data_IF_855457933661
#
_entry.id   IF_855457933661
#
_cell.length_a   1.000
_cell.length_b   1.000
_cell.length_c   1.000
_cell.angle_alpha   90.00
_cell.angle_beta   90.00
_cell.angle_gamma   90.00
#
_symmetry.space_group_name_H-M   'P 1'
#
loop_
_entity.id
_entity.type
_entity.pdbx_description
1 polymer ?
#
# COMPACT_ATOMS: atom_id res chain seq x y z
N UNK A 1 -17.01 48.99 -20.29
CA UNK A 1 -15.88 48.07 -20.02
C UNK A 1 -15.59 46.89 -19.34
N UNK A 2 -15.69 45.96 -19.82
CA UNK A 2 -15.66 44.22 -18.87
C UNK A 2 -13.85 44.78 -18.95
N UNK A 3 -13.54 44.84 -17.27
CA UNK A 3 -12.31 44.27 -16.99
C UNK A 3 -11.97 43.12 -16.79
N UNK A 4 -11.60 42.39 -17.87
CA UNK A 4 -11.12 40.98 -17.82
C UNK A 4 -9.76 41.38 -16.82
N UNK A 5 -9.89 40.75 -15.46
CA UNK A 5 -8.90 40.68 -14.50
C UNK A 5 -8.30 39.24 -15.03
N UNK A 6 -6.97 39.51 -15.15
CA UNK A 6 -6.15 38.60 -15.39
C UNK A 6 -5.85 37.64 -14.40
N UNK A 7 -5.98 36.31 -15.09
CA UNK A 7 -5.70 35.50 -13.49
C UNK A 7 -4.09 34.84 -13.81
N UNK A 8 -3.85 35.65 -12.59
CA UNK A 8 -2.17 34.88 -12.29
C UNK A 8 -1.81 33.65 -12.07
N UNK A 9 -1.70 33.09 -12.99
CA UNK A 9 -1.97 31.71 -12.80
C UNK A 9 -0.07 31.48 -11.53
N UNK A 10 -0.10 31.19 -10.66
CA UNK A 10 1.26 31.02 -10.38
C UNK A 10 1.38 29.30 -10.59
N UNK A 11 2.17 28.84 -11.02
CA UNK A 11 2.91 27.73 -11.45
C UNK A 11 3.74 27.40 -10.43
N UNK A 12 3.35 26.59 -9.41
CA UNK A 12 4.09 25.75 -8.36
C UNK A 12 4.84 24.65 -8.94
N UNK A 13 6.16 24.33 -8.50
CA UNK A 13 6.57 23.20 -8.48
C UNK A 13 6.44 22.36 -7.09
N UNK A 14 6.19 21.25 -6.77
CA UNK A 14 5.47 20.31 -5.96
C UNK A 14 6.32 19.22 -5.85
N UNK A 15 7.29 18.86 -4.93
CA UNK A 15 8.16 17.66 -4.83
C UNK A 15 7.10 16.92 -4.46
N UNK A 16 6.95 15.65 -5.14
CA UNK A 16 6.29 14.47 -4.53
C UNK A 16 7.45 13.18 -4.88
N UNK A 17 7.48 12.63 -3.72
CA UNK A 17 8.82 11.57 -3.47
C UNK A 17 10.14 11.90 -4.47
N UNK A 18 10.40 12.87 -4.29
CA UNK A 18 11.55 13.05 -5.31
C UNK A 18 11.23 13.64 -6.48
N UNK A 19 9.98 13.18 -7.63
CA UNK A 19 9.69 13.79 -8.58
C UNK A 19 9.04 15.07 -8.34
N UNK A 20 8.89 15.69 -9.70
CA UNK A 20 8.10 16.90 -9.49
C UNK A 20 6.80 17.59 -10.52
N UNK A 21 5.71 18.00 -9.85
CA UNK A 21 4.77 18.06 -10.87
C UNK A 21 3.97 19.52 -10.54
N UNK A 22 4.01 19.74 -11.81
CA UNK A 22 3.74 21.64 -12.11
C UNK A 22 1.95 21.49 -11.81
N UNK A 23 1.82 22.09 -10.73
CA UNK A 23 0.99 22.80 -10.48
C UNK A 23 0.08 24.13 -10.94
N UNK A 24 -0.48 24.05 -11.76
CA UNK A 24 -0.85 25.63 -12.11
C UNK A 24 -1.67 26.16 -10.99
N UNK A 25 -1.92 26.59 -9.83
CA UNK A 25 -2.44 26.87 -9.29
C UNK A 25 -2.95 28.44 -9.12
N UNK A 26 -4.35 28.77 -9.44
CA UNK A 26 -4.89 30.09 -9.71
C UNK A 26 -5.08 30.43 -8.64
N UNK A 27 -5.55 32.01 -8.65
CA UNK A 27 -5.81 32.84 -7.42
C UNK A 27 -7.58 32.63 -7.05
N UNK A 28 -8.13 32.00 -7.94
CA UNK A 28 -9.80 32.17 -7.85
C UNK A 28 -10.16 30.55 -6.93
N UNK A 29 -8.99 29.31 -6.83
CA UNK A 29 -8.87 28.09 -6.42
C UNK A 29 -8.08 28.92 -4.20
N UNK A 30 -8.06 29.90 -4.34
CA UNK A 30 -7.67 30.47 -3.15
C UNK A 30 -8.31 30.70 -2.08
N UNK A 31 -9.09 29.57 -1.63
CA UNK A 31 -10.20 29.97 -0.69
C UNK A 31 -10.32 29.93 1.36
N UNK A 32 -10.63 31.06 1.75
CA UNK A 32 -10.43 30.81 3.04
C UNK A 32 -11.97 29.79 3.51
N UNK A 33 -11.65 29.34 4.53
CA UNK A 33 -12.56 28.22 5.12
C UNK A 33 -13.17 29.15 6.44
N UNK A 34 -15.06 29.66 6.57
CA UNK A 34 -15.31 30.13 7.86
C UNK A 34 -15.62 29.70 8.59
N UNK A 35 -15.52 29.77 9.76
CA UNK A 35 -15.77 29.33 11.49
C UNK A 35 -17.25 29.40 11.61
N UNK A 36 -17.62 28.90 12.57
CA UNK A 36 -17.36 27.41 12.84
C UNK A 36 -17.70 26.24 11.40
N UNK A 37 -17.42 24.96 11.78
CA UNK A 37 -17.79 24.00 10.83
C UNK A 37 -19.53 23.62 10.81
N UNK A 38 -20.05 24.43 9.33
CA UNK A 38 -21.35 23.56 9.58
C UNK A 38 -21.94 23.58 7.94
N UNK A 39 -22.72 22.63 7.39
CA UNK A 39 -23.35 22.25 6.10
C UNK A 39 -23.21 23.77 5.35
N UNK A 40 -23.58 24.83 5.62
CA UNK A 40 -23.23 26.25 5.19
C UNK A 40 -22.13 26.41 4.77
N UNK A 41 -21.35 26.57 5.46
CA UNK A 41 -19.92 26.92 5.38
C UNK A 41 -19.05 26.02 4.81
N UNK A 42 -19.12 24.37 4.44
CA UNK A 42 -19.04 23.84 3.84
C UNK A 42 -19.50 24.13 2.20
N UNK A 43 -20.49 23.90 2.65
CA UNK A 43 -21.40 24.46 0.69
C UNK A 43 -20.98 25.74 0.13
N UNK A 44 -20.30 26.65 1.02
CA UNK A 44 -19.70 27.97 0.55
C UNK A 44 -18.94 27.77 -0.03
N UNK A 45 -17.69 27.08 0.92
CA UNK A 45 -15.95 26.75 0.51
C UNK A 45 -16.17 25.51 -0.70
N UNK A 46 -17.09 24.92 -1.17
CA UNK A 46 -17.33 24.16 -2.40
C UNK A 46 -17.51 24.96 -3.96
N UNK A 47 -18.70 25.78 -3.85
CA UNK A 47 -19.31 26.00 -4.57
C UNK A 47 -18.28 27.30 -5.27
N UNK A 48 -17.53 28.33 -4.02
CA UNK A 48 -16.66 29.09 -4.06
C UNK A 48 -15.38 28.61 -5.11
N UNK A 49 -14.60 26.99 -4.53
CA UNK A 49 -13.43 26.42 -5.26
C UNK A 49 -14.10 26.37 -6.45
N UNK A 50 -15.37 25.45 -6.79
CA UNK A 50 -16.62 24.57 -8.16
C UNK A 50 -16.59 25.93 -8.99
N UNK A 51 -16.48 27.32 -8.58
CA UNK A 51 -16.77 28.68 -9.86
C UNK A 51 -15.05 29.15 -10.07
N UNK A 52 -14.11 28.40 -9.41
CA UNK A 52 -12.92 28.62 -9.53
C UNK A 52 -12.43 27.71 -10.53
N UNK A 53 -10.49 28.37 -10.77
CA UNK A 53 -10.19 27.99 -12.13
C UNK A 53 -9.10 26.79 -11.86
N UNK A 54 -9.84 25.76 -10.87
CA UNK A 54 -9.26 24.32 -10.57
C UNK A 54 -9.22 22.85 -11.22
N UNK A 55 -9.42 23.15 -12.73
CA UNK A 55 -9.13 22.41 -13.75
C UNK A 55 -7.62 22.18 -14.13
N UNK A 56 -7.12 23.19 -14.35
CA UNK A 56 -5.35 22.78 -14.88
C UNK A 56 -5.08 22.06 -13.77
N UNK A 57 -5.51 22.25 -11.93
CA UNK A 57 -4.91 21.42 -11.06
C UNK A 57 -5.20 19.95 -11.32
N UNK A 58 -6.71 19.80 -11.57
CA UNK A 58 -6.97 18.22 -11.59
C UNK A 58 -6.81 17.34 -13.11
N UNK A 59 -6.46 18.42 -14.36
CA UNK A 59 -5.22 18.10 -15.31
C UNK A 59 -4.15 17.51 -14.84
N UNK A 60 -3.31 18.59 -14.17
CA UNK A 60 -1.76 17.98 -13.85
C UNK A 60 -1.96 16.90 -12.90
N UNK A 61 -2.63 16.51 -11.69
CA UNK A 61 -3.07 15.46 -11.00
C UNK A 61 -3.44 14.26 -11.73
N UNK A 62 -4.20 14.00 -12.83
CA UNK A 62 -4.89 13.58 -13.76
C UNK A 62 -3.53 12.94 -14.63
N UNK A 63 -3.15 13.41 -15.10
CA UNK A 63 -1.99 13.22 -16.48
C UNK A 63 -0.72 12.70 -15.60
N UNK A 64 -0.58 13.35 -14.06
CA UNK A 64 0.81 12.47 -13.10
C UNK A 64 0.52 10.89 -13.07
N UNK A 65 -0.95 10.63 -12.33
CA UNK A 65 -1.31 9.37 -11.97
C UNK A 65 -1.70 8.60 -13.25
N UNK A 66 -1.94 9.28 -14.75
CA UNK A 66 -1.63 8.32 -15.73
C UNK A 66 -0.32 8.05 -16.52
N UNK A 67 1.02 8.97 -16.00
CA UNK A 67 2.14 9.20 -16.42
C UNK A 67 3.05 8.06 -16.09
N UNK A 68 2.21 7.67 -14.39
CA UNK A 68 3.37 6.99 -13.27
C UNK A 68 2.47 6.04 -12.97
N UNK A 69 1.09 5.42 -13.72
CA UNK A 69 0.34 4.73 -13.01
C UNK A 69 -0.02 4.05 -11.84
N UNK A 70 -0.68 5.46 -10.93
CA UNK A 70 -0.20 5.27 -9.75
C UNK A 70 -1.79 4.62 -9.42
N UNK A 71 -1.33 3.84 -8.44
CA UNK A 71 -2.69 2.78 -8.03
C UNK A 71 -3.50 4.13 -7.04
N UNK A 72 -4.51 3.90 -6.37
CA UNK A 72 -5.83 4.64 -5.57
C UNK A 72 -4.83 5.46 -4.60
N UNK A 73 -4.71 4.63 -3.56
CA UNK A 73 -3.90 5.20 -2.30
C UNK A 73 -2.29 6.06 -2.99
N UNK A 74 -1.43 5.84 -3.66
CA UNK A 74 -0.46 6.53 -3.99
C UNK A 74 -1.02 8.15 -5.00
N UNK A 75 -2.43 7.60 -5.20
CA UNK A 75 -2.43 8.92 -6.27
C UNK A 75 -3.17 9.78 -4.83
N UNK A 76 -4.33 9.51 -3.88
CA UNK A 76 -4.12 10.25 -3.30
C UNK A 76 -3.01 10.86 -2.05
N UNK A 77 -2.12 10.00 -1.82
CA UNK A 77 -0.88 10.45 -1.33
C UNK A 77 -0.04 11.79 -2.20
N UNK A 78 -0.36 11.83 -3.43
CA UNK A 78 -0.12 13.43 -4.51
C UNK A 78 -1.04 14.33 -4.20
N UNK A 79 -2.42 13.95 -4.31
CA UNK A 79 -3.60 14.52 -3.47
C UNK A 79 -3.17 15.39 -2.33
N UNK A 80 -2.74 14.90 -0.82
CA UNK A 80 -2.62 15.21 -0.05
C UNK A 80 -1.35 16.20 -0.14
N UNK A 81 -0.33 16.09 -0.93
CA UNK A 81 1.18 16.84 -1.49
C UNK A 81 0.75 18.28 -2.55
N UNK A 82 -0.11 18.36 -3.64
CA UNK A 82 -0.98 19.04 -3.73
C UNK A 82 -1.70 20.16 -2.63
N UNK A 83 -2.49 19.45 -1.89
CA UNK A 83 -3.25 20.65 -0.95
C UNK A 83 -2.56 20.86 0.35
N UNK A 84 -1.68 20.25 0.74
CA UNK A 84 -0.29 20.68 1.22
C UNK A 84 0.01 22.07 0.64
N UNK A 85 0.58 22.07 -0.24
CA UNK A 85 1.14 23.08 -1.57
C UNK A 85 0.09 23.98 -1.57
N UNK A 86 -1.25 23.64 -1.60
CA UNK A 86 -2.76 25.35 -1.60
C UNK A 86 -2.60 25.57 -0.09
N UNK A 87 -3.36 24.41 0.54
CA UNK A 87 -3.46 25.73 2.24
C UNK A 87 -2.94 24.24 3.16
N UNK A 88 -1.59 24.66 3.48
CA UNK A 88 -0.72 23.86 4.77
C UNK A 88 -1.84 23.47 5.75
N UNK A 89 -1.12 22.02 6.34
CA UNK A 89 -1.97 21.26 7.49
C UNK A 89 -1.59 22.39 8.51
N UNK A 90 -0.34 22.27 9.17
CA UNK A 90 0.08 23.38 9.90
C UNK A 90 -0.65 24.87 10.25
N UNK A 91 -1.19 24.78 9.07
CA UNK A 91 -2.08 26.82 8.96
C UNK A 91 -3.42 26.75 9.03
N UNK A 92 -4.03 25.49 8.78
CA UNK A 92 -5.62 25.17 8.69
C UNK A 92 -5.69 23.74 8.54
N UNK A 93 -6.23 23.12 9.61
CA UNK A 93 -6.09 21.88 8.71
C UNK A 93 -7.53 21.37 8.20
N UNK A 94 -8.62 22.07 8.68
CA UNK A 94 -9.93 21.39 8.17
C UNK A 94 -9.76 22.11 6.74
N UNK A 95 -9.58 23.29 6.51
CA UNK A 95 -9.20 23.69 5.14
C UNK A 95 -8.38 22.80 4.08
N UNK A 96 -7.16 22.30 5.31
CA UNK A 96 -6.51 21.31 4.05
C UNK A 96 -7.36 20.18 3.69
N UNK A 97 -7.90 19.42 4.93
CA UNK A 97 -8.94 18.27 4.59
C UNK A 97 -9.76 18.13 3.57
N UNK A 98 -10.55 19.77 3.24
CA UNK A 98 -11.65 20.49 2.58
C UNK A 98 -10.79 20.09 0.70
N UNK A 99 -9.54 20.40 0.56
CA UNK A 99 -8.87 20.13 -0.62
C UNK A 99 -8.81 19.23 -0.97
N UNK A 100 -8.35 18.01 0.16
CA UNK A 100 -7.92 16.73 -0.23
C UNK A 100 -9.56 15.98 -0.86
N UNK A 101 -10.40 16.69 0.41
CA UNK A 101 -11.42 15.80 -0.58
C UNK A 101 -12.16 16.86 -1.84
N UNK A 102 -11.79 17.76 -1.97
CA UNK A 102 -12.55 18.18 -3.22
C UNK A 102 -11.61 17.99 -4.36
N UNK A 103 -10.07 17.89 -4.37
CA UNK A 103 -9.43 17.74 -5.43
C UNK A 103 -9.82 15.73 -5.72
N UNK A 104 -9.98 14.91 -4.57
CA UNK A 104 -10.13 13.88 -4.53
C UNK A 104 -11.42 13.65 -4.98
N UNK A 105 -12.45 14.16 -4.81
CA UNK A 105 -13.86 14.31 -5.32
C UNK A 105 -13.81 14.81 -7.14
N UNK A 106 -12.89 15.83 -7.28
CA UNK A 106 -13.37 16.47 -9.05
C UNK A 106 -12.16 15.19 -9.50
N UNK A 107 -11.17 14.62 -9.06
CA UNK A 107 -11.00 13.41 -9.71
C UNK A 107 -11.74 12.04 -10.08
N UNK A 108 -12.89 12.20 -9.52
CA UNK A 108 -13.60 11.37 -9.91
C UNK A 108 -14.04 10.45 -8.67
N UNK A 109 -13.41 9.87 -7.41
CA UNK A 109 -13.61 9.47 -6.61
C UNK A 109 -15.13 10.05 -5.68
N UNK A 110 -16.02 8.59 -5.52
CA UNK A 110 -17.12 8.40 -4.79
C UNK A 110 -16.60 9.02 -3.13
N UNK A 111 -16.25 10.16 -2.46
CA UNK A 111 -15.98 10.77 -1.04
C UNK A 111 -17.01 11.44 -0.82
N UNK A 112 -16.84 11.13 0.73
CA UNK A 112 -18.05 12.05 1.85
C UNK A 112 -17.15 12.97 2.86
N UNK A 113 -17.68 13.73 3.74
CA UNK A 113 -17.17 14.86 4.49
C UNK A 113 -18.49 14.10 5.49
N UNK A 114 -17.73 14.00 7.17
CA UNK A 114 -19.03 13.99 7.92
C UNK A 114 -18.23 14.65 9.14
N UNK A 115 -18.82 16.01 9.36
CA UNK A 115 -18.60 16.92 10.44
C UNK A 115 -18.73 16.63 12.39
N UNK A 116 -18.35 16.64 13.08
CA UNK A 116 -18.50 17.29 14.22
C UNK A 116 -17.77 17.93 15.63
N UNK A 117 -18.00 19.22 15.42
CA UNK A 117 -17.46 20.30 15.97
C UNK A 117 -16.50 20.84 14.94
N UNK A 118 -14.95 20.92 15.68
CA UNK A 118 -14.33 21.12 14.75
C UNK A 118 -13.73 20.17 13.73
N UNK A 119 -14.31 18.71 14.29
CA UNK A 119 -13.79 17.05 13.55
C UNK A 119 -13.93 17.15 12.02
N UNK A 120 -13.28 16.74 11.30
CA UNK A 120 -13.91 16.73 10.01
C UNK A 120 -13.16 15.52 9.42
N UNK A 121 -13.96 14.61 9.35
CA UNK A 121 -13.76 13.13 8.70
C UNK A 121 -13.92 13.04 7.27
N UNK A 122 -13.06 12.88 6.38
CA UNK A 122 -12.88 12.58 5.02
C UNK A 122 -12.45 11.13 5.00
N UNK A 123 -13.78 10.37 3.97
CA UNK A 123 -14.03 9.15 3.39
C UNK A 123 -13.86 8.97 2.42
N UNK A 124 -13.59 7.54 2.08
CA UNK A 124 -13.76 7.04 0.60
C UNK A 124 -14.31 6.01 0.43
N UNK A 125 -14.79 5.80 -0.98
CA UNK A 125 -16.02 4.93 -1.28
C UNK A 125 -14.96 3.33 -1.66
N UNK A 126 -15.41 2.31 -0.96
CA UNK A 126 -14.29 1.06 -1.29
C UNK A 126 -15.22 -0.03 -1.07
N UNK A 127 -14.72 -1.28 -2.10
CA UNK A 127 -15.33 -2.95 -2.15
C UNK A 127 -14.33 -3.29 -1.18
N UNK A 128 -13.29 -2.97 -0.75
CA UNK A 128 -11.99 -3.71 -0.38
C UNK A 128 -12.74 -3.77 1.25
N UNK A 129 -12.38 -5.21 1.87
CA UNK A 129 -11.97 -5.47 3.59
C UNK A 129 -10.93 -4.44 4.27
N UNK A 130 -11.81 -3.60 4.97
CA UNK A 130 -10.43 -2.60 6.08
C UNK A 130 -10.65 -2.75 7.20
N UNK A 131 -9.79 -3.08 7.74
CA UNK A 131 -9.91 -3.44 9.38
C UNK A 131 -9.27 -2.26 9.84
N UNK A 132 -9.56 -1.92 11.34
CA UNK A 132 -8.61 -0.94 12.29
C UNK A 132 -8.41 0.11 12.03
N UNK A 133 -9.70 0.75 11.31
CA UNK A 133 -9.55 2.21 11.21
C UNK A 133 -11.51 2.47 10.60
N UNK A 134 -11.91 3.46 11.28
CA UNK A 134 -13.63 3.87 11.10
C UNK A 134 -14.09 3.83 9.53
N UNK A 135 -15.41 3.17 9.23
CA UNK A 135 -16.09 3.19 8.14
C UNK A 135 -17.44 3.08 8.85
N UNK A 136 -18.17 3.54 7.91
CA UNK A 136 -19.80 3.22 7.73
C UNK A 136 -20.51 2.70 6.55
N UNK A 137 -21.50 2.40 6.42
CA UNK A 137 -22.37 1.92 5.26
C UNK A 137 -22.98 2.31 5.18
N UNK A 138 -23.80 2.64 4.01
CA UNK A 138 -24.82 3.64 3.43
C UNK A 138 -25.08 3.39 2.07
N UNK A 139 -26.65 2.83 1.66
CA UNK A 139 -27.22 2.12 0.60
C UNK A 139 -26.25 0.75 0.25
N UNK A 140 -25.19 0.04 0.88
CA UNK A 140 -24.84 -1.42 0.64
C UNK A 140 -23.64 -0.93 0.28
N UNK A 141 -23.13 0.10 0.38
CA UNK A 141 -21.55 0.79 -0.08
C UNK A 141 -20.85 1.27 1.12
N UNK A 142 -19.23 0.67 1.48
CA UNK A 142 -18.52 0.89 2.26
C UNK A 142 -18.03 1.94 2.34
N UNK A 143 -17.96 2.99 3.40
CA UNK A 143 -17.01 4.19 3.07
C UNK A 143 -15.68 4.23 4.25
N UNK A 144 -14.65 4.16 3.76
CA UNK A 144 -13.69 4.33 4.80
C UNK A 144 -12.99 5.25 5.18
N UNK A 145 -12.65 5.72 6.25
CA UNK A 145 -11.77 7.36 6.87
C UNK A 145 -10.54 7.22 6.52
N UNK A 146 -10.13 8.31 5.35
CA UNK A 146 -8.98 8.40 5.17
C UNK A 146 -8.01 9.26 5.83
N UNK A 147 -8.07 9.98 6.71
CA UNK A 147 -7.60 10.81 7.94
C UNK A 147 -8.05 10.59 9.03
N UNK A 148 -8.59 9.40 9.68
CA UNK A 148 -8.53 9.04 11.39
C UNK A 148 -6.99 9.00 11.75
N UNK A 149 -6.21 8.84 11.36
CA UNK A 149 -4.94 9.26 12.07
C UNK A 149 -4.08 10.64 12.31
N UNK A 150 -4.85 11.73 12.13
CA UNK A 150 -4.98 12.71 12.20
C UNK A 150 -5.75 13.67 13.41
N UNK A 151 -6.41 12.37 14.23
CA UNK A 151 -7.24 12.57 15.61
C UNK A 151 -6.58 11.37 16.59
N UNK A 152 -7.11 12.05 17.60
CA UNK A 152 -6.77 11.15 18.77
C UNK A 152 -7.73 10.22 18.86
N UNK A 153 -8.01 9.05 19.63
CA UNK A 153 -9.43 8.14 19.85
C UNK A 153 -10.95 8.72 19.98
N UNK A 154 -11.51 8.13 18.64
CA UNK A 154 -12.59 9.26 18.59
C UNK A 154 -13.66 8.01 19.41
N UNK A 155 -14.67 8.21 20.10
CA UNK A 155 -15.76 7.60 20.87
C UNK A 155 -16.93 7.61 19.65
N UNK A 156 -17.00 6.91 18.60
CA UNK A 156 -18.30 7.20 17.74
C UNK A 156 -19.70 7.06 18.40
N UNK A 157 -19.54 6.41 19.65
CA UNK A 157 -20.95 6.28 20.37
C UNK A 157 -21.59 7.36 20.84
N UNK A 158 -20.59 8.30 21.43
CA UNK A 158 -20.73 9.58 22.21
C UNK A 158 -20.51 10.85 21.02
N UNK A 159 -19.92 10.44 20.05
CA UNK A 159 -19.52 11.62 18.54
C UNK A 159 -20.35 11.36 17.51
N UNK A 160 -21.92 12.05 17.62
CA UNK A 160 -22.01 11.85 16.31
C UNK A 160 -22.36 12.94 15.22
N UNK A 161 -21.22 12.34 14.07
CA UNK A 161 -21.60 12.91 12.90
C UNK A 161 -22.15 13.08 11.91
N UNK A 162 -22.66 14.21 11.40
CA UNK A 162 -23.45 14.52 10.34
C UNK A 162 -22.41 14.21 8.79
N UNK A 163 -23.00 14.23 8.12
CA UNK A 163 -22.66 13.84 6.80
C UNK A 163 -22.68 14.93 6.11
N UNK A 164 -22.09 16.03 5.57
CA UNK A 164 -22.24 16.99 4.13
C UNK A 164 -22.30 16.38 2.91
N UNK A 165 -23.52 16.45 2.50
CA UNK A 165 -24.54 16.13 1.74
C UNK A 165 -24.31 17.32 0.31
N UNK A 166 -23.17 16.67 -0.56
CA UNK A 166 -23.68 17.63 -1.94
C UNK A 166 -23.33 16.59 -3.21
N UNK A 167 -24.04 16.94 -4.31
CA UNK A 167 -23.70 16.59 -5.50
C UNK A 167 -22.58 16.98 -6.76
N UNK A 168 -21.50 15.79 -6.29
CA UNK A 168 -20.12 16.14 -7.45
C UNK A 168 -20.63 14.84 -8.38
N UNK A 169 -20.84 15.33 -9.59
CA UNK A 169 -21.06 14.21 -10.94
C UNK A 169 -20.34 13.07 -11.49
N UNK A 170 -18.70 14.07 -11.12
CA UNK A 170 -17.98 12.57 -11.92
C UNK A 170 -17.37 12.25 -10.55
N UNK A 171 -17.82 12.00 -9.41
CA UNK A 171 -16.82 11.50 -8.57
C UNK A 171 -18.19 10.27 -8.22
N UNK A 172 -17.94 9.04 -9.47
CA UNK A 172 -18.44 7.63 -8.73
C UNK A 172 -17.60 6.74 -8.67
N UNK A 173 -16.06 7.05 -8.92
CA UNK A 173 -15.22 5.71 -9.08
C UNK A 173 -15.37 5.41 -7.45
N UNK A 174 -15.26 3.84 -7.60
CA UNK A 174 -14.55 2.93 -6.17
C UNK A 174 -12.75 3.63 -6.30
N UNK A 175 -12.72 3.75 -4.92
CA UNK A 175 -11.33 3.86 -4.48
C UNK A 175 -10.52 2.50 -3.78
N UNK A 176 -9.92 2.08 -4.61
CA UNK A 176 -9.05 1.00 -4.56
C UNK A 176 -7.62 0.75 -3.90
N UNK A 177 -7.76 0.19 -2.63
CA UNK A 177 -6.16 -0.43 -1.56
C UNK A 177 -5.14 -0.81 -2.38
N UNK A 178 -5.53 -1.28 -3.62
CA UNK A 178 -4.44 -2.42 -4.38
C UNK A 178 -3.43 -2.08 -4.70
N UNK A 179 -2.14 -1.70 -4.23
CA UNK A 179 -1.17 -1.28 -4.65
C UNK A 179 -0.55 -2.63 -6.12
N UNK A 180 -0.38 -2.20 -7.38
CA UNK A 180 0.15 -3.24 -7.81
C UNK A 180 1.30 -2.54 -9.15
N UNK A 181 1.63 -1.39 -8.76
CA UNK A 181 2.85 -1.09 -9.07
C UNK A 181 3.59 0.42 -7.95
N UNK A 182 5.02 0.30 -7.41
CA UNK A 182 5.70 1.34 -6.67
C UNK A 182 6.44 2.00 -7.77
N UNK A 183 6.03 3.29 -8.55
CA UNK A 183 6.57 4.40 -8.95
C UNK A 183 8.12 4.07 -8.13
N UNK A 184 8.90 4.29 -9.38
CA UNK A 184 10.41 4.61 -9.35
C UNK A 184 11.04 6.60 -9.18
N UNK A 185 11.32 6.62 -7.82
CA UNK A 185 11.42 7.92 -8.01
C UNK A 185 13.14 8.28 -7.40
N UNK A 186 13.48 9.57 -7.81
CA UNK A 186 14.68 10.02 -8.35
C UNK A 186 15.74 8.80 -7.44
N UNK A 187 16.63 8.88 -7.86
CA UNK A 187 17.83 7.58 -7.72
C UNK A 187 18.33 8.24 -6.42
N UNK A 188 18.88 9.32 -6.28
CA UNK A 188 19.35 9.47 -4.90
C UNK A 188 18.96 9.49 -3.62
N UNK A 189 18.03 8.54 -3.64
CA UNK A 189 17.31 8.99 -2.30
C UNK A 189 16.84 7.18 -2.29
N UNK A 190 17.89 6.22 -3.00
CA UNK A 190 18.53 5.02 -2.70
C UNK A 190 19.61 4.92 -1.41
N UNK A 191 19.55 3.92 -0.73
CA UNK A 191 20.84 3.85 0.37
C UNK A 191 21.04 2.39 0.12
N UNK A 192 22.28 1.54 -0.09
CA UNK A 192 22.28 0.73 0.03
C UNK A 192 22.20 -0.28 1.64
N UNK A 193 21.69 -1.03 1.33
CA UNK A 193 21.41 -2.19 3.00
C UNK A 193 21.92 -3.49 2.35
N UNK A 194 22.83 -3.67 3.61
CA UNK A 194 23.33 -5.28 3.51
C UNK A 194 22.87 -6.35 4.33
N UNK A 195 22.00 -7.18 3.96
CA UNK A 195 21.47 -8.28 4.45
C UNK A 195 22.82 -9.78 4.72
N UNK A 196 21.69 -10.63 5.76
CA UNK A 196 23.06 -11.43 5.57
C UNK A 196 21.94 -12.50 6.22
N UNK A 197 22.41 -13.99 6.05
CA UNK A 197 21.90 -15.01 6.57
C UNK A 197 22.43 -16.37 5.86
N UNK A 198 22.27 -17.31 7.13
CA UNK A 198 22.84 -18.84 6.78
C UNK A 198 21.90 -19.94 5.98
N UNK A 199 22.36 -20.24 4.53
CA UNK A 199 21.63 -21.65 4.37
C UNK A 199 22.81 -22.56 3.99
N UNK A 200 22.52 -24.00 4.57
CA UNK A 200 23.42 -24.74 4.67
C UNK A 200 24.86 -24.88 4.75
N UNK A 201 24.99 -24.17 5.99
CA UNK A 201 26.92 -24.17 6.37
C UNK A 201 27.23 -23.07 5.75
N UNK A 202 26.10 -22.29 4.45
CA UNK A 202 26.65 -20.95 3.80
C UNK A 202 26.55 -19.85 4.04
N UNK A 203 26.80 -18.85 4.89
CA UNK A 203 26.76 -17.50 4.53
C UNK A 203 26.16 -16.78 3.64
N UNK A 204 25.28 -16.01 3.61
CA UNK A 204 25.14 -15.47 2.26
C UNK A 204 24.68 -13.82 2.73
N UNK A 205 25.69 -12.87 1.89
CA UNK A 205 25.85 -11.13 2.23
C UNK A 205 24.79 -10.57 0.56
N UNK A 206 23.93 -10.09 1.09
CA UNK A 206 22.73 -9.36 0.09
C UNK A 206 23.24 -7.78 -0.18
N UNK A 207 23.72 -7.21 -1.23
CA UNK A 207 23.98 -5.53 -1.12
C UNK A 207 22.85 -5.22 -1.81
N UNK A 208 21.52 -4.61 -1.71
CA UNK A 208 20.51 -4.01 -2.44
C UNK A 208 20.53 -2.84 -2.26
N UNK A 209 19.41 -1.89 -3.18
CA UNK A 209 19.40 -0.98 -3.07
C UNK A 209 17.90 -0.31 -2.49
N UNK A 210 17.82 0.24 -1.35
CA UNK A 210 16.11 0.43 -0.91
C UNK A 210 16.08 2.17 -0.75
N UNK A 211 15.16 2.41 -0.98
CA UNK A 211 14.21 3.60 -0.70
C UNK A 211 13.48 4.05 0.15
N UNK A 212 13.74 4.97 1.12
CA UNK A 212 13.00 5.08 2.45
C UNK A 212 11.78 6.03 2.32
N UNK A 213 11.72 6.56 0.98
CA UNK A 213 9.79 6.79 1.08
C UNK A 213 8.86 6.06 0.86
N UNK A 214 9.60 5.11 0.33
CA UNK A 214 8.55 4.13 0.94
C UNK A 214 7.46 3.99 2.31
N UNK A 215 8.38 4.00 3.34
CA UNK A 215 7.44 4.52 4.61
C UNK A 215 6.82 5.12 4.76
N UNK A 216 7.06 6.58 4.40
CA UNK A 216 6.22 7.52 3.90
C UNK A 216 4.72 7.13 2.97
N UNK A 217 5.22 6.50 2.26
CA UNK A 217 4.09 6.06 1.41
C UNK A 217 3.03 5.24 2.32
N UNK A 218 3.50 4.28 3.14
CA UNK A 218 3.02 3.25 3.88
C UNK A 218 2.59 3.73 5.11
N UNK A 219 2.85 5.03 5.68
CA UNK A 219 2.95 5.22 7.10
C UNK A 219 1.15 5.09 7.39
N UNK A 220 0.54 5.62 6.87
CA UNK A 220 -0.88 5.86 7.06
C UNK A 220 -2.11 4.51 5.67
N UNK A 221 -1.03 3.41 5.23
CA UNK A 221 -1.76 2.74 5.02
C UNK A 221 -2.37 1.63 5.66
N UNK A 222 -3.70 1.91 5.53
CA UNK A 222 -4.41 0.68 6.66
C UNK A 222 -4.23 -0.65 6.44
N UNK A 223 -4.72 -1.57 7.49
CA UNK A 223 -4.67 -2.85 7.45
C UNK A 223 -5.80 -3.50 6.51
N UNK A 224 -5.40 -3.98 5.23
CA UNK A 224 -6.46 -4.12 4.50
C UNK A 224 -6.40 -5.95 4.17
N UNK A 225 -7.18 -6.50 3.15
CA UNK A 225 -6.76 -7.76 3.18
C UNK A 225 -5.59 -8.53 2.58
N UNK A 226 -5.27 -9.92 2.99
CA UNK A 226 -3.92 -10.26 2.33
C UNK A 226 -3.56 -10.30 1.02
N UNK A 227 -5.37 -10.50 0.20
CA UNK A 227 -4.95 -10.63 -1.41
C UNK A 227 -4.03 -9.04 -1.70
N UNK A 228 -4.84 -7.59 -1.36
CA UNK A 228 -4.10 -6.13 -1.67
C UNK A 228 -2.75 -6.70 -1.22
N UNK A 229 -2.34 -7.13 0.22
CA UNK A 229 -1.15 -6.95 0.76
C UNK A 229 -0.04 -7.52 0.59
N UNK A 230 -0.58 -9.34 0.10
CA UNK A 230 0.62 -9.83 -0.04
C UNK A 230 1.46 -9.79 -1.87
N UNK A 231 0.04 -9.30 -2.90
CA UNK A 231 0.90 -8.62 -3.96
C UNK A 231 1.28 -7.26 -4.30
N UNK A 232 1.88 -6.49 -3.23
CA UNK A 232 2.40 -5.29 -3.13
C UNK A 232 3.67 -5.33 -3.87
N UNK A 233 4.28 -4.74 -5.19
CA UNK A 233 5.19 -5.07 -5.46
C UNK A 233 6.64 -4.33 -4.88
N UNK A 234 7.88 -4.64 -5.28
CA UNK A 234 9.08 -3.85 -5.08
C UNK A 234 8.95 -2.71 -6.08
N UNK A 235 9.53 -1.84 -5.42
CA UNK A 235 10.23 -0.54 -6.63
C UNK A 235 11.13 -0.97 -7.82
N UNK A 236 11.29 -0.93 -8.82
CA UNK A 236 11.65 -1.54 -9.93
C UNK A 236 13.25 -1.25 -9.66
N UNK A 237 14.13 -0.33 -8.67
CA UNK A 237 15.13 -0.39 -8.39
C UNK A 237 16.00 -1.52 -7.44
N UNK A 238 14.75 -1.70 -6.16
CA UNK A 238 15.18 -2.43 -5.47
C UNK A 238 15.04 -3.86 -5.97
N UNK A 239 14.25 -3.72 -6.86
CA UNK A 239 13.94 -5.56 -7.36
C UNK A 239 15.24 -6.13 -8.49
N UNK A 240 15.88 -4.75 -8.76
CA UNK A 240 16.81 -5.09 -10.09
C UNK A 240 17.94 -5.25 -9.19
N UNK A 241 18.19 -4.87 -7.94
CA UNK A 241 18.82 -4.95 -6.84
C UNK A 241 19.04 -6.51 -6.09
N UNK A 242 17.99 -6.98 -5.88
CA UNK A 242 17.53 -8.02 -5.08
C UNK A 242 17.14 -9.57 -5.88
N UNK A 243 16.21 -8.72 -6.77
CA UNK A 243 16.17 -10.58 -7.85
C UNK A 243 17.39 -10.60 -8.46
N UNK A 244 17.95 -10.28 -8.98
CA UNK A 244 19.39 -11.20 -9.72
C UNK A 244 20.53 -11.83 -9.07
N UNK A 245 21.29 -11.09 -7.10
CA UNK A 245 21.68 -11.81 -6.26
C UNK A 245 20.71 -13.26 -5.85
N UNK A 246 19.33 -13.23 -5.58
CA UNK A 246 18.85 -14.28 -4.87
C UNK A 246 18.85 -15.78 -6.32
N UNK A 247 18.19 -15.09 -7.44
CA UNK A 247 18.51 -15.74 -8.90
C UNK A 247 19.41 -16.75 -9.28
N UNK A 248 20.81 -15.82 -8.92
CA UNK A 248 22.08 -16.25 -8.91
C UNK A 248 22.39 -17.08 -7.68
N UNK A 249 22.13 -17.30 -6.84
CA UNK A 249 22.28 -18.12 -5.83
C UNK A 249 21.72 -19.33 -5.95
N UNK A 250 20.21 -19.76 -6.47
CA UNK A 250 19.41 -20.82 -6.86
C UNK A 250 19.92 -21.42 -7.93
N UNK A 251 20.60 -20.65 -8.99
CA UNK A 251 20.42 -21.23 -10.01
C UNK A 251 20.88 -22.66 -10.26
N UNK A 252 21.65 -23.22 -9.46
CA UNK A 252 21.64 -24.90 -9.37
C UNK A 252 20.97 -25.61 -8.41
N UNK A 253 20.10 -24.72 -7.68
CA UNK A 253 19.00 -25.62 -6.87
C UNK A 253 17.79 -26.23 -7.89
N UNK A 254 17.57 -26.94 -7.43
CA UNK A 254 16.37 -27.69 -8.03
C UNK A 254 15.02 -26.57 -7.19
N UNK A 255 13.86 -26.58 -7.66
CA UNK A 255 12.70 -25.63 -7.42
C UNK A 255 12.25 -25.76 -5.69
N UNK A 256 12.36 -26.94 -5.20
CA UNK A 256 12.44 -27.48 -3.93
C UNK A 256 13.22 -26.19 -2.97
N UNK A 257 14.43 -26.76 -3.34
CA UNK A 257 15.75 -26.53 -2.47
C UNK A 257 15.88 -24.54 -2.42
N UNK A 258 15.68 -24.45 -3.83
CA UNK A 258 15.17 -22.95 -4.09
C UNK A 258 14.55 -21.86 -3.06
N UNK A 259 13.03 -22.60 -3.28
CA UNK A 259 12.31 -22.18 -2.31
C UNK A 259 12.89 -22.73 -0.69
N UNK A 260 13.09 -23.56 -0.65
CA UNK A 260 13.40 -24.08 1.14
C UNK A 260 14.80 -22.60 1.27
N UNK A 261 15.83 -21.91 0.27
CA UNK A 261 16.47 -20.81 0.41
C UNK A 261 15.77 -19.81 0.20
N UNK A 262 14.44 -19.81 -0.38
CA UNK A 262 14.35 -18.20 -0.30
C UNK A 262 13.49 -18.30 1.54
N UNK A 263 12.55 -19.33 2.12
CA UNK A 263 12.43 -19.69 3.09
C UNK A 263 13.40 -18.95 4.05
N UNK A 264 14.60 -19.55 3.78
CA UNK A 264 15.51 -19.28 5.05
C UNK A 264 16.37 -17.94 5.19
N UNK A 265 16.31 -17.22 3.83
CA UNK A 265 16.36 -15.76 3.51
C UNK A 265 15.17 -14.86 4.28
N UNK A 266 13.94 -15.10 4.34
CA UNK A 266 13.25 -14.53 4.82
C UNK A 266 12.83 -14.57 6.40
N UNK A 267 13.03 -16.07 6.78
CA UNK A 267 13.55 -16.22 7.84
C UNK A 267 14.25 -15.68 9.09
N UNK A 268 16.01 -15.55 8.43
CA UNK A 268 16.78 -15.53 9.37
C UNK A 268 17.44 -13.87 8.98
N UNK A 269 17.41 -13.12 7.99
CA UNK A 269 17.49 -12.54 7.83
C UNK A 269 17.51 -11.02 8.81
N UNK A 270 16.41 -10.73 9.30
CA UNK A 270 15.74 -10.25 10.05
C UNK A 270 15.99 -10.67 11.92
N UNK A 271 15.62 -9.86 12.31
CA UNK A 271 15.65 -9.81 13.60
C UNK A 271 13.78 -10.47 14.21
N UNK A 272 13.64 -10.91 14.79
CA UNK A 272 12.30 -10.96 15.31
C UNK A 272 11.56 -10.35 16.16
N UNK A 273 10.34 -9.68 15.98
CA UNK A 273 9.71 -8.77 17.22
C UNK A 273 8.29 -8.61 16.81
N UNK A 274 7.35 -8.74 17.47
CA UNK A 274 6.03 -8.41 17.22
C UNK A 274 5.27 -7.13 17.09
N UNK A 275 4.30 -6.64 15.78
CA UNK A 275 4.02 -5.22 15.50
C UNK A 275 3.67 -4.25 17.21
N UNK A 276 3.06 -5.40 17.99
CA UNK A 276 2.96 -4.34 19.16
C UNK A 276 4.01 -3.86 19.47
N UNK A 277 5.06 -4.58 20.08
CA UNK A 277 6.11 -4.07 20.33
C UNK A 277 7.24 -3.29 19.47
N UNK A 278 7.27 -3.55 18.29
CA UNK A 278 8.09 -2.77 17.32
C UNK A 278 7.12 -1.28 17.07
N UNK A 279 5.89 -1.25 16.69
CA UNK A 279 4.61 -0.17 16.38
C UNK A 279 3.71 0.45 17.57
N UNK A 280 3.74 -0.44 18.38
CA UNK A 280 2.71 -0.15 19.17
C UNK A 280 1.26 -0.46 18.89
N UNK A 281 0.57 -1.09 18.23
CA UNK A 281 -0.38 -1.53 17.43
C UNK A 281 0.22 -2.32 15.90
N UNK A 282 -0.90 -3.21 15.45
CA UNK A 282 -0.83 -3.69 14.46
C UNK A 282 -0.57 -3.23 13.29
N UNK A 283 0.38 -3.55 12.27
CA UNK A 283 1.12 -3.11 11.14
C UNK A 283 1.53 -4.18 10.40
N UNK A 284 1.19 -4.15 9.34
CA UNK A 284 1.58 -5.09 7.90
C UNK A 284 2.61 -4.22 7.24
N UNK A 285 3.78 -5.17 7.23
CA UNK A 285 4.73 -4.13 5.98
C UNK A 285 4.81 -4.98 4.94
N UNK A 286 4.92 -4.17 3.76
CA UNK A 286 4.53 -4.61 2.36
C UNK A 286 6.62 -5.06 2.07
N UNK A 287 6.79 -6.08 1.33
CA UNK A 287 8.06 -6.87 0.98
C UNK A 287 8.72 -5.53 1.13
N UNK A 288 9.01 -4.58 0.12
CA UNK A 288 9.72 -3.45 0.30
C UNK A 288 10.09 -2.80 1.70
N UNK A 289 8.74 -3.00 2.55
CA UNK A 289 8.97 -2.34 4.45
C UNK A 289 9.94 -3.13 4.67
N UNK A 290 9.49 -4.62 4.68
CA UNK A 290 10.34 -5.90 5.57
C UNK A 290 12.07 -5.53 4.99
N UNK A 291 12.00 -5.70 4.05
CA UNK A 291 13.58 -4.96 3.33
C UNK A 291 14.16 -3.90 4.13
N UNK A 292 13.86 -2.52 4.97
CA UNK A 292 13.79 -1.66 4.78
C UNK A 292 14.03 -1.34 6.91
N UNK A 293 12.97 -2.47 7.22
CA UNK A 293 13.22 -2.48 8.90
C UNK A 293 14.28 -3.63 9.12
N UNK A 294 14.84 -3.59 10.75
CA UNK A 294 15.73 -4.49 10.77
C UNK A 294 14.48 -5.54 11.70
N UNK A 295 13.88 -5.34 12.62
CA UNK A 295 12.49 -6.35 12.82
C UNK A 295 11.50 -6.49 12.20
N UNK A 296 10.80 -7.69 11.86
CA UNK A 296 10.25 -8.21 11.63
C UNK A 296 9.04 -9.41 12.44
N UNK A 297 7.89 -9.65 11.65
CA UNK A 297 6.81 -10.28 12.72
C UNK A 297 6.79 -11.71 11.56
N UNK A 298 5.92 -12.38 11.83
CA UNK A 298 5.40 -13.56 10.78
C UNK A 298 4.58 -12.96 9.36
N UNK A 299 3.89 -11.96 9.64
CA UNK A 299 3.26 -11.66 8.57
C UNK A 299 3.87 -10.55 7.34
N UNK A 300 5.01 -10.06 8.02
CA UNK A 300 6.22 -9.66 7.24
C UNK A 300 6.77 -10.15 6.75
N UNK A 301 7.34 -11.14 7.35
CA UNK A 301 8.17 -12.38 6.62
C UNK A 301 7.37 -13.71 5.91
N UNK A 302 6.10 -13.51 6.02
CA UNK A 302 5.09 -14.64 4.91
C UNK A 302 5.02 -13.67 3.46
N UNK A 303 4.65 -12.45 3.68
CA UNK A 303 4.33 -11.89 2.80
C UNK A 303 5.69 -11.54 1.78
N UNK A 304 7.20 -11.09 2.68
CA UNK A 304 8.13 -11.33 1.84
C UNK A 304 8.50 -12.59 0.40
N UNK A 305 7.79 -13.39 1.99
CA UNK A 305 8.25 -15.26 1.39
C UNK A 305 7.04 -15.60 0.17
N UNK A 306 5.88 -14.89 0.32
CA UNK A 306 5.14 -15.10 -1.11
C UNK A 306 5.46 -14.28 -2.10
N UNK A 307 5.70 -13.04 -2.12
CA UNK A 307 6.46 -12.28 -3.16
C UNK A 307 7.57 -12.89 -3.94
N UNK A 308 8.84 -13.30 -2.92
CA UNK A 308 9.90 -13.85 -3.70
C UNK A 308 9.48 -15.03 -4.25
N UNK A 309 8.74 -16.11 -3.81
CA UNK A 309 8.31 -17.37 -4.49
C UNK A 309 7.41 -17.02 -5.77
N UNK A 310 6.38 -16.34 -6.02
CA UNK A 310 5.52 -15.60 -7.06
C UNK A 310 6.43 -15.07 -8.24
N UNK A 311 7.33 -14.52 -7.85
CA UNK A 311 8.61 -13.65 -8.72
C UNK A 311 9.15 -14.67 -9.60
N UNK A 312 10.25 -15.45 -8.15
CA UNK A 312 10.91 -16.21 -8.87
C UNK A 312 10.75 -17.40 -9.75
N UNK A 313 9.37 -17.71 -9.05
CA UNK A 313 9.00 -19.67 -9.52
C UNK A 313 7.48 -19.32 -9.89
N UNK A 314 6.86 -18.95 -9.75
CA UNK A 314 5.56 -18.45 -10.28
C UNK A 314 4.66 -19.90 -9.65
N UNK A 315 5.20 -19.98 -8.41
CA UNK A 315 4.26 -21.20 -7.70
C UNK A 315 2.70 -20.79 -7.45
N UNK A 316 2.05 -21.87 -7.39
CA UNK A 316 0.74 -21.71 -6.73
C UNK A 316 0.92 -21.92 -5.21
N UNK A 317 0.32 -20.85 -4.67
CA UNK A 317 0.08 -20.73 -2.86
C UNK A 317 -0.79 -20.47 -2.12
N UNK A 318 -0.91 -20.93 -1.21
CA UNK A 318 -2.06 -19.92 -0.13
C UNK A 318 -1.73 -19.56 1.01
N UNK A 319 -2.49 -18.61 2.03
CA UNK A 319 -2.06 -18.12 2.70
C UNK A 319 -2.93 -18.73 3.90
N UNK A 320 -2.32 -19.75 5.12
CA UNK A 320 -3.01 -20.10 5.98
C UNK A 320 -2.96 -19.03 7.27
N UNK A 321 -3.56 -18.46 8.08
CA UNK A 321 -4.56 -17.60 9.11
C UNK A 321 -4.34 -18.59 10.48
N UNK A 322 -3.61 -18.93 11.28
CA UNK A 322 -4.29 -19.35 12.73
C UNK A 322 -4.48 -17.89 13.85
N UNK A 323 -4.77 -18.03 14.52
CA UNK A 323 -5.61 -17.59 15.76
C UNK A 323 -4.19 -16.01 16.13
N UNK A 324 -2.87 -16.68 15.85
CA UNK A 324 -1.89 -15.56 16.66
C UNK A 324 -0.61 -16.44 15.72
N UNK A 325 -0.73 -16.78 14.16
CA UNK A 325 -0.06 -17.04 13.47
C UNK A 325 -0.16 -17.03 11.96
N UNK A 326 0.61 -16.50 10.85
CA UNK A 326 0.32 -16.62 9.65
C UNK A 326 1.14 -17.46 8.61
N UNK A 327 1.28 -17.99 7.96
CA UNK A 327 2.41 -18.74 7.36
C UNK A 327 1.50 -19.07 6.03
N UNK A 328 2.66 -19.76 5.03
CA UNK A 328 2.41 -20.14 3.27
C UNK A 328 2.39 -20.98 2.88
N UNK A 329 1.29 -21.95 2.18
CA UNK A 329 1.58 -22.68 1.96
C UNK A 329 1.88 -23.28 0.16
N UNK A 330 2.57 -24.24 -0.29
CA UNK A 330 3.50 -23.25 -1.50
C UNK A 330 2.69 -25.23 -2.45
N UNK A 331 2.17 -25.53 -3.25
CA UNK A 331 2.10 -26.20 -4.49
C UNK A 331 3.32 -26.78 -5.02
N UNK A 332 4.04 -28.07 -4.72
CA UNK A 332 5.27 -28.78 -5.61
C UNK A 332 4.53 -29.98 -6.70
N UNK A 333 5.36 -29.90 -7.61
CA UNK A 333 5.10 -31.24 -8.37
C UNK A 333 5.24 -32.48 -8.08
N UNK A 334 5.95 -32.84 -6.78
CA UNK A 334 6.17 -34.38 -6.04
C UNK A 334 5.57 -34.13 -4.78
N UNK A 335 4.63 -34.98 -4.79
CA UNK A 335 3.76 -35.04 -3.84
C UNK A 335 4.76 -34.90 -1.94
N UNK A 336 4.50 -34.81 -0.99
CA UNK A 336 5.30 -35.25 0.09
C UNK A 336 4.04 -35.33 1.16
N UNK A 337 4.87 -35.79 2.55
CA UNK A 337 3.79 -35.82 3.58
C UNK A 337 3.02 -35.20 4.12
N UNK A 338 1.82 -35.16 4.78
CA UNK A 338 1.40 -33.73 5.46
C UNK A 338 0.83 -32.29 4.57
N UNK A 339 0.41 -32.95 3.50
CA UNK A 339 -0.20 -31.65 2.67
C UNK A 339 -1.74 -31.19 3.19
N UNK A 340 -1.80 -30.23 3.23
CA UNK A 340 -2.84 -28.73 3.27
C UNK A 340 -3.50 -29.17 2.04
N UNK A 341 -4.78 -29.95 1.88
CA UNK A 341 -5.64 -29.66 1.03
C UNK A 341 -6.86 -28.94 0.33
N UNK A 342 -6.51 -28.17 -0.50
CA UNK A 342 -7.41 -26.92 -0.46
C UNK A 342 -8.21 -26.63 -2.42
N UNK A 343 -9.09 -27.39 -2.55
CA UNK A 343 -9.89 -27.03 -3.81
C UNK A 343 -9.52 -28.24 -4.49
N UNK A 344 -9.28 -29.17 -4.11
CA UNK A 344 -9.40 -30.75 -4.31
C UNK A 344 -7.04 -30.81 -4.62
N UNK A 345 -6.44 -29.75 -4.41
CA UNK A 345 -4.95 -29.44 -4.89
C UNK A 345 -4.09 -29.49 -3.61
N UNK A 346 -2.69 -30.67 -3.64
CA UNK A 346 -1.96 -30.40 -2.39
C UNK A 346 -1.31 -29.08 -1.94
N UNK A 347 -1.18 -28.49 -1.41
CA UNK A 347 -0.02 -27.60 -0.67
C UNK A 347 0.94 -28.05 0.57
N UNK A 348 1.97 -27.49 0.69
CA UNK A 348 2.46 -28.18 2.06
C UNK A 348 3.26 -26.90 2.29
N UNK A 349 3.14 -26.73 3.83
CA UNK A 349 3.47 -25.71 4.60
C UNK A 349 4.99 -24.56 4.71
N UNK A 350 5.24 -23.77 3.99
CA UNK A 350 6.81 -23.32 4.09
C UNK A 350 6.85 -22.26 4.78
N UNK A 351 7.54 -22.02 6.29
CA UNK A 351 7.28 -21.39 7.11
C UNK A 351 8.59 -20.67 7.35
N UNK A 352 8.18 -19.26 7.03
CA UNK A 352 9.50 -18.35 6.98
C UNK A 352 9.77 -17.64 8.16
N UNK A 353 9.21 -17.95 9.80
CA UNK A 353 9.47 -17.02 10.35
C UNK A 353 10.40 -17.08 11.94
N UNK A 354 9.99 -18.76 12.59
CA UNK A 354 10.94 -19.51 13.79
C UNK A 354 11.94 -19.13 13.38
N UNK A 355 12.59 -18.23 13.86
CA UNK A 355 14.55 -18.63 14.03
C UNK A 355 15.08 -19.60 15.00
N UNK A 356 14.52 -19.86 15.39
CA UNK A 356 14.81 -20.90 16.70
C UNK A 356 14.65 -22.39 16.18
N UNK A 357 13.70 -22.90 15.14
CA UNK A 357 13.52 -24.08 15.22
C UNK A 357 13.69 -24.09 13.65
N UNK A 358 14.44 -24.97 12.95
CA UNK A 358 14.64 -24.95 11.65
C UNK A 358 13.68 -25.55 11.00
N UNK A 359 12.90 -25.71 10.53
CA UNK A 359 11.48 -26.39 10.27
C UNK A 359 11.80 -26.20 8.53
N UNK A 360 11.21 -27.70 8.22
CA UNK A 360 11.86 -27.87 6.71
C UNK A 360 10.21 -27.99 6.01
N UNK A 361 10.32 -27.51 4.69
CA UNK A 361 9.20 -27.82 3.53
C UNK A 361 8.08 -28.67 4.22
N UNK A 362 7.06 -28.68 4.67
CA UNK A 362 6.01 -29.71 4.89
C UNK A 362 5.87 -29.79 6.33
N UNK A 363 6.72 -28.87 7.27
CA UNK A 363 6.97 -28.91 8.49
C UNK A 363 6.30 -27.38 9.61
N UNK A 364 5.27 -27.80 10.29
CA UNK A 364 4.86 -26.62 10.63
C UNK A 364 5.29 -26.74 12.16
N UNK A 365 4.76 -25.51 13.10
CA UNK A 365 5.57 -25.07 14.06
C UNK A 365 4.63 -26.48 14.95
N UNK A 366 4.86 -26.56 16.37
CA UNK A 366 4.37 -27.94 17.20
C UNK A 366 2.79 -27.23 17.64
N UNK A 367 3.21 -26.11 18.01
CA UNK A 367 2.08 -25.70 18.54
C UNK A 367 0.97 -25.47 17.24
N UNK A 368 0.61 -25.50 16.15
CA UNK A 368 0.12 -25.17 15.33
C UNK A 368 -0.70 -26.36 14.57
N UNK A 369 -0.29 -27.59 15.15
CA UNK A 369 -0.85 -29.12 14.45
C UNK A 369 -2.12 -29.33 14.79
N UNK A 370 -2.69 -28.58 15.70
CA UNK A 370 -4.07 -29.35 16.17
C UNK A 370 -4.96 -27.92 16.29
N UNK A 371 -4.41 -26.64 15.42
CA UNK A 371 -5.23 -25.31 15.68
C UNK A 371 -6.14 -25.24 14.15
N UNK A 372 -7.08 -24.74 14.37
CA UNK A 372 -7.83 -24.16 13.14
C UNK A 372 -7.14 -22.87 12.30
N UNK A 373 -7.16 -23.31 10.87
CA UNK A 373 -6.80 -22.07 10.18
C UNK A 373 -7.97 -21.81 9.23
N UNK A 374 -7.57 -20.85 8.47
CA UNK A 374 -8.48 -19.86 7.56
C UNK A 374 -8.05 -19.92 6.19
N UNK A 375 -8.17 -20.38 5.09
CA UNK A 375 -7.42 -19.83 3.78
C UNK A 375 -7.74 -18.45 3.35
N UNK A 376 -7.17 -17.41 4.20
CA UNK A 376 -7.00 -15.92 3.61
C UNK A 376 -6.91 -15.26 2.09
N UNK A 377 -5.90 -16.35 1.77
CA UNK A 377 -5.83 -15.96 0.57
C UNK A 377 -5.49 -17.37 -1.18
N UNK A 378 -5.36 -17.19 -1.84
CA UNK A 378 -4.64 -18.25 -2.47
C UNK A 378 -4.39 -17.82 -3.97
N UNK A 379 -3.62 -18.25 -4.66
CA UNK A 379 -2.83 -17.17 -5.67
C UNK A 379 -2.67 -18.78 -6.47
N UNK A 380 -3.22 -18.39 -7.72
CA UNK A 380 -2.90 -19.29 -8.76
C UNK A 380 -1.99 -18.51 -10.12
N UNK A 381 -1.06 -19.02 -10.60
CA UNK A 381 -0.49 -18.30 -11.58
C UNK A 381 -1.17 -18.52 -12.88
N UNK A 382 -1.39 -17.01 -13.68
CA UNK A 382 -2.01 -17.22 -14.49
C UNK A 382 -1.21 -17.69 -15.99
N UNK A 383 -1.91 -18.64 -16.71
CA UNK A 383 -0.92 -19.33 -17.36
C UNK A 383 -0.65 -18.08 -18.69
N UNK A 384 0.65 -17.80 -18.46
CA UNK A 384 1.24 -17.06 -19.33
C UNK A 384 1.60 -17.54 -20.36
N UNK A 385 0.64 -17.79 -21.38
CA UNK A 385 1.29 -17.93 -23.25
C UNK A 385 2.49 -17.30 -23.38
N UNK A 386 3.80 -18.30 -23.19
CA UNK A 386 5.11 -17.38 -23.48
C UNK A 386 5.06 -16.64 -24.72
N UNK A 387 4.85 -15.57 -24.65
CA UNK A 387 5.29 -14.41 -25.83
C UNK A 387 6.92 -14.31 -25.34
N UNK A 388 7.86 -15.46 -26.70
CA UNK A 388 8.77 -15.78 -26.99
C UNK A 388 9.28 -13.96 -27.33
N UNK A 389 9.96 -13.17 -26.42
CA UNK A 389 10.56 -11.75 -26.70
C UNK A 389 12.23 -12.26 -27.13
N UNK A 390 12.59 -12.17 -28.30
CA UNK A 390 14.09 -12.21 -28.70
C UNK A 390 14.94 -11.60 -28.01
N UNK A 391 16.11 -11.90 -27.52
CA UNK A 391 17.11 -11.21 -27.08
C UNK A 391 18.13 -10.65 -28.62
N UNK A 392 17.87 -9.33 -28.41
CA UNK A 392 18.23 -8.59 -29.29
C UNK A 392 20.02 -8.76 -28.68
N UNK A 393 20.76 -9.73 -29.52
CA UNK A 393 22.49 -9.23 -29.17
C UNK A 393 22.70 -7.97 -30.30
N UNK A 394 23.10 -6.95 -29.34
CA UNK A 394 24.06 -6.21 -30.02
C UNK A 394 25.21 -6.72 -29.79
N UNK A 395 25.95 -6.77 -31.39
CA UNK A 395 27.02 -6.43 -32.29
C UNK A 395 27.89 -5.42 -31.68
#
# INVERSE_FOLDING_TARGET
MFSYAQSTNVAKHIVFFGDTILCPIDQSVSVQLQTPLSQTTLQNFYNTLNVGNYQPIIKALKTYKQKYILDDWLFYQLIRTVAEAISPKSSNYQQYTLYKWFLLAKCGYATNIRIKNDKLLLYAQTDELIWAIPYYQVNGKQYVCLNYHDFGQIDFSKEQFVSFSISVPEAQQVFSYKINNIPDFKSDNYALRELQFDFKQKAYHLKILLNQHVQKIFANYPVVDYECYFNIPLSKKTYNSLMPLLKENIKKMDQKKGVDYLMHFTRNAFEFQTDTENFGKEKRLSPQQTLLYQQSDCEHRAALFFFLVKEIYNLPMIVLSYPEHITVAVQFGQPMANPIVYNGLNYWVCEPTPQQQDLRIGQMLPSLKNSKYDIVYAYQPTSIAFKNTPIITQK
#
